data_IF_565292210222
#
_entry.id   IF_565292210222
#
_cell.length_a   1.000
_cell.length_b   1.000
_cell.length_c   1.000
_cell.angle_alpha   90.00
_cell.angle_beta   90.00
_cell.angle_gamma   90.00
#
_symmetry.space_group_name_H-M   'P 1'
#
loop_
_entity.id
_entity.type
_entity.pdbx_description
1 polymer ?
#
# COMPACT_ATOMS: atom_id res chain seq x y z
N UNK A 1 -10.10 -5.77 8.35
CA UNK A 1 -10.14 -7.10 7.99
C UNK A 1 -8.81 -7.96 9.97
N UNK A 2 -9.58 -8.97 10.41
CA UNK A 2 -9.00 -8.77 11.98
C UNK A 2 -7.63 -9.67 11.31
N UNK A 3 -6.78 -9.25 11.67
CA UNK A 3 -5.41 -9.84 11.77
C UNK A 3 -5.03 -11.25 11.03
N UNK A 4 -6.30 -12.38 11.83
CA UNK A 4 -6.15 -13.41 11.88
C UNK A 4 -7.02 -14.03 10.49
N UNK A 5 -7.55 -13.52 9.92
CA UNK A 5 -8.26 -13.91 8.89
C UNK A 5 -7.57 -13.54 7.45
N UNK A 6 -6.97 -12.83 7.65
CA UNK A 6 -5.70 -12.65 6.52
C UNK A 6 -4.78 -13.69 5.87
N UNK A 7 -4.35 -14.29 6.71
CA UNK A 7 -3.10 -15.48 6.82
C UNK A 7 -3.62 -16.30 5.99
N UNK A 8 -2.52 -16.64 5.36
CA UNK A 8 -3.11 -17.75 4.04
C UNK A 8 -3.51 -17.63 3.13
N UNK A 9 -4.30 -15.84 3.22
CA UNK A 9 -5.23 -15.92 1.41
C UNK A 9 -4.13 -14.78 0.67
N UNK A 10 -4.54 -14.81 -0.28
CA UNK A 10 -3.63 -14.22 -1.41
C UNK A 10 -3.78 -12.95 -1.43
N UNK A 11 -2.67 -12.03 -1.56
CA UNK A 11 -3.17 -10.68 -1.19
C UNK A 11 -4.02 -10.04 -1.82
N UNK A 12 -3.92 -10.24 -3.41
CA UNK A 12 -4.62 -9.86 -4.11
C UNK A 12 -5.94 -9.63 -3.39
N UNK A 13 -6.69 -11.00 -3.15
CA UNK A 13 -8.41 -11.19 -2.80
C UNK A 13 -8.69 -10.16 -1.51
N UNK A 14 -7.69 -9.63 -0.77
CA UNK A 14 -7.78 -8.96 0.70
C UNK A 14 -8.51 -7.59 -0.06
N UNK A 15 -8.10 -6.89 -0.84
CA UNK A 15 -9.08 -5.61 -1.02
C UNK A 15 -9.08 -5.43 -2.62
N UNK A 16 -10.56 -5.33 -3.01
CA UNK A 16 -10.93 -5.16 -3.94
C UNK A 16 -10.75 -3.99 -5.03
N UNK A 17 -9.57 -3.65 -5.14
CA UNK A 17 -9.16 -2.42 -5.49
C UNK A 17 -8.22 -3.15 -6.83
N UNK A 18 -8.74 -3.06 -8.15
CA UNK A 18 -8.02 -3.44 -9.08
C UNK A 18 -6.47 -2.49 -9.48
N UNK A 19 -6.46 -1.48 -8.86
CA UNK A 19 -4.99 -0.38 -8.88
C UNK A 19 -4.01 -1.03 -7.87
N UNK A 20 -4.39 -1.56 -6.31
CA UNK A 20 -3.51 -2.46 -5.66
C UNK A 20 -3.35 -3.87 -6.13
N UNK A 21 -4.11 -4.37 -7.11
CA UNK A 21 -3.78 -5.91 -7.58
C UNK A 21 -2.65 -5.68 -8.63
N UNK A 22 -2.97 -4.45 -9.30
CA UNK A 22 -1.62 -4.74 -10.39
C UNK A 22 -0.59 -3.79 -9.73
N UNK A 23 -0.64 -3.36 -8.92
CA UNK A 23 0.92 -2.81 -7.70
C UNK A 23 1.66 -3.88 -7.08
N UNK A 24 0.75 -4.75 -6.61
CA UNK A 24 1.36 -5.57 -5.77
C UNK A 24 1.91 -6.84 -6.20
N UNK A 25 1.73 -6.59 -8.41
CA UNK A 25 2.70 -7.37 -9.12
C UNK A 25 4.35 -6.55 -9.04
N UNK A 26 4.07 -4.86 -9.18
CA UNK A 26 5.62 -3.95 -9.11
C UNK A 26 6.14 -3.85 -7.93
N UNK A 27 5.37 -4.26 -6.76
CA UNK A 27 6.31 -4.50 -5.31
C UNK A 27 6.87 -5.75 -5.08
N UNK A 28 6.13 -6.93 -5.64
CA UNK A 28 6.63 -8.28 -5.91
C UNK A 28 7.84 -8.08 -6.60
N UNK A 29 8.17 -7.54 -7.72
CA UNK A 29 8.84 -7.38 -8.80
C UNK A 29 10.39 -6.59 -8.23
N UNK A 30 9.94 -5.86 -7.33
CA UNK A 30 10.88 -4.74 -6.82
C UNK A 30 12.49 -5.19 -6.70
N UNK A 31 13.18 -4.89 -7.82
CA UNK A 31 14.81 -4.98 -7.63
C UNK A 31 15.04 -4.66 -6.07
N UNK A 32 16.76 -4.77 -6.20
CA UNK A 32 17.28 -4.34 -4.54
C UNK A 32 17.32 -2.55 -4.41
N UNK A 33 17.20 -2.27 -5.14
CA UNK A 33 18.00 -0.94 -5.14
C UNK A 33 16.54 0.46 -5.15
N UNK A 34 15.43 0.03 -4.85
CA UNK A 34 14.39 1.21 -5.05
C UNK A 34 13.56 0.62 -4.00
N UNK A 35 13.31 1.51 -2.75
CA UNK A 35 12.17 1.32 -2.32
C UNK A 35 10.99 2.22 -3.02
N UNK A 36 10.03 1.75 -3.13
CA UNK A 36 8.65 1.53 -3.91
C UNK A 36 7.88 2.21 -2.90
N UNK A 37 7.90 3.55 -3.25
CA UNK A 37 6.25 4.53 -2.39
C UNK A 37 4.92 4.40 -3.30
N UNK A 38 3.98 4.34 -3.35
CA UNK A 38 2.72 5.08 -4.40
C UNK A 38 1.55 5.19 -3.33
N UNK A 39 0.58 5.84 -3.17
CA UNK A 39 -0.45 6.41 -3.03
C UNK A 39 -1.12 5.97 -3.84
N UNK A 40 -2.64 5.18 -2.62
CA UNK A 40 -4.14 4.45 -3.55
C UNK A 40 -4.98 4.85 -2.77
N UNK A 41 -6.70 5.32 -3.31
CA UNK A 41 -7.43 5.23 -2.60
C UNK A 41 -7.83 3.49 -2.18
N UNK A 42 -8.21 3.51 -1.11
CA UNK A 42 -8.66 2.42 -0.46
C UNK A 42 -9.92 2.35 0.07
N UNK A 43 -11.44 1.86 -0.65
CA UNK A 43 -12.11 2.01 -0.14
C UNK A 43 -12.83 0.71 0.96
N UNK A 44 -12.67 1.20 1.75
CA UNK A 44 -12.91 -0.08 3.01
C UNK A 44 -14.38 0.70 3.28
N UNK A 45 -14.85 -1.17 4.03
CA UNK A 45 -16.51 -0.79 3.55
C UNK A 45 -17.55 -0.56 4.71
N UNK A 46 -16.35 0.02 5.62
CA UNK A 46 -17.12 0.86 6.65
C UNK A 46 -16.93 2.11 6.90
N UNK A 47 -16.33 2.75 5.44
CA UNK A 47 -16.00 4.19 5.29
C UNK A 47 -16.62 4.73 4.70
N UNK A 48 -17.58 5.71 4.84
CA UNK A 48 -18.00 7.15 4.55
C UNK A 48 -17.52 7.98 3.52
N UNK A 49 -15.78 7.76 3.55
CA UNK A 49 -15.28 8.38 2.32
C UNK A 49 -14.19 7.68 2.36
N UNK A 50 -13.60 7.20 0.89
CA UNK A 50 -12.54 6.57 0.47
C UNK A 50 -10.96 6.99 1.37
N UNK A 51 -10.19 6.31 1.96
CA UNK A 51 -9.19 6.65 2.33
C UNK A 51 -7.71 6.39 1.47
N UNK A 52 -6.75 7.62 1.50
CA UNK A 52 -5.98 7.52 1.10
C UNK A 52 -4.78 6.93 1.87
N UNK A 53 -4.37 6.11 1.14
CA UNK A 53 -3.33 5.19 1.99
C UNK A 53 -2.26 5.22 1.44
N UNK A 54 -0.70 5.20 1.77
CA UNK A 54 0.38 5.03 1.30
C UNK A 54 1.20 3.89 1.92
N UNK A 55 1.60 3.08 0.28
CA UNK A 55 2.36 1.59 0.02
C UNK A 55 3.71 1.99 0.53
N UNK A 56 4.63 1.48 1.14
CA UNK A 56 5.74 0.88 1.11
C UNK A 56 6.10 -0.25 0.46
N UNK A 57 6.56 -0.93 0.01
CA UNK A 57 7.65 -2.50 -0.13
C UNK A 57 8.60 -2.52 -0.25
N UNK A 58 9.41 -3.72 0.19
CA UNK A 58 11.18 -3.51 0.81
C UNK A 58 11.09 -5.12 0.23
N UNK A 59 12.10 -5.63 0.01
CA UNK A 59 12.37 -6.91 -0.26
C UNK A 59 12.97 -7.27 0.97
N UNK A 60 12.31 -8.67 1.70
CA UNK A 60 12.72 -9.33 2.81
C UNK A 60 13.60 -10.55 2.25
N UNK A 61 15.13 -10.34 2.73
CA UNK A 61 16.04 -11.47 2.49
C UNK A 61 16.76 -12.36 3.61
N UNK A 62 16.78 -13.41 2.99
CA UNK A 62 17.64 -14.81 4.23
C UNK A 62 18.52 -14.10 4.40
N UNK A 63 19.04 -14.96 5.59
CA UNK A 63 20.81 -15.17 6.25
C UNK A 63 21.88 -14.99 5.03
N UNK A 64 21.33 -15.98 4.11
CA UNK A 64 21.89 -16.20 2.64
C UNK A 64 21.98 -15.81 1.95
N UNK A 65 21.16 -14.39 1.69
CA UNK A 65 20.91 -13.44 0.60
C UNK A 65 19.52 -13.58 -0.33
N UNK A 66 19.12 -14.80 -0.53
CA UNK A 66 17.89 -15.35 -0.95
C UNK A 66 17.12 -14.52 -0.79
N UNK A 67 16.02 -14.44 -1.37
CA UNK A 67 14.59 -13.70 -1.74
C UNK A 67 13.91 -14.28 -0.57
N UNK A 68 13.85 -14.30 0.27
CA UNK A 68 12.36 -14.68 1.45
C UNK A 68 11.00 -14.04 1.16
N UNK A 69 10.79 -13.10 1.04
CA UNK A 69 9.28 -12.64 0.84
C UNK A 69 9.21 -10.63 0.88
N UNK A 70 8.27 -10.22 0.95
CA UNK A 70 8.41 -8.63 0.70
C UNK A 70 7.51 -8.26 2.01
N UNK A 71 8.18 -7.04 2.79
CA UNK A 71 7.19 -6.50 3.47
C UNK A 71 6.80 -4.87 2.76
N UNK A 72 5.33 -5.33 3.35
CA UNK A 72 4.62 -3.77 2.52
C UNK A 72 4.14 -3.28 4.11
N UNK A 73 4.31 -2.10 4.27
CA UNK A 73 3.63 -1.11 5.00
C UNK A 73 2.74 -0.56 4.00
N UNK A 74 1.48 -0.42 5.02
CA UNK A 74 0.11 0.54 4.85
C UNK A 74 0.06 1.88 6.09
N UNK A 75 0.53 3.00 5.40
CA UNK A 75 0.08 3.98 6.10
C UNK A 75 -1.09 4.97 5.61
N UNK A 76 -2.26 5.51 6.34
CA UNK A 76 -3.25 6.15 5.78
C UNK A 76 -2.80 7.66 5.98
N UNK A 77 -3.00 7.86 5.05
CA UNK A 77 -2.03 9.30 4.87
C UNK A 77 -3.26 10.41 4.19
N UNK A 78 -4.98 10.57 4.97
CA UNK A 78 -5.90 11.07 3.96
C UNK A 78 -5.89 11.92 4.53
N UNK A 79 -5.66 12.51 5.28
CA UNK A 79 -5.62 13.98 6.37
C UNK A 79 -4.05 14.72 5.88
N UNK A 80 -3.14 14.06 6.08
CA UNK A 80 -2.36 15.01 4.80
C UNK A 80 -2.32 15.20 3.51
N UNK A 81 -2.94 14.10 3.04
CA UNK A 81 -3.07 14.88 1.71
C UNK A 81 -4.75 16.02 1.44
N UNK A 82 -5.39 15.63 2.27
CA UNK A 82 -6.68 17.22 2.57
C UNK A 82 -6.21 18.35 3.18
N UNK A 83 -4.95 18.05 3.68
CA UNK A 83 -4.66 19.69 3.94
C UNK A 83 -3.56 20.05 2.84
N UNK A 84 -2.61 18.96 1.98
CA UNK A 84 -1.95 19.76 0.75
C UNK A 84 -2.96 20.40 -0.11
N UNK A 85 -3.80 19.45 -0.51
CA UNK A 85 -5.27 20.17 -1.37
C UNK A 85 -5.81 21.39 -0.59
N UNK A 86 -6.04 21.44 0.11
CA UNK A 86 -6.17 22.94 0.92
C UNK A 86 -5.66 23.94 0.60
N UNK A 87 -4.17 23.87 0.92
CA UNK A 87 -2.92 24.65 0.73
C UNK A 87 -3.21 24.82 -0.87
N UNK A 88 -3.02 24.25 -1.79
CA UNK A 88 -2.50 24.45 -3.27
C UNK A 88 -3.93 25.13 -3.65
N UNK A 89 -5.16 24.94 -3.28
CA UNK A 89 -6.63 25.75 -3.76
C UNK A 89 -6.68 26.85 -3.32
N UNK A 90 -5.84 27.34 -1.92
CA UNK A 90 -5.45 28.60 -1.48
C UNK A 90 -4.63 29.23 -2.05
N UNK A 91 -2.94 28.86 -2.30
CA UNK A 91 -2.33 29.71 -3.14
C UNK A 91 -2.55 29.38 -4.66
N UNK A 92 -3.53 29.12 -5.15
CA UNK A 92 -4.15 29.42 -6.72
C UNK A 92 -4.78 30.36 -6.55
#
# INVERSE_FOLDING_TARGET
VASHESVGKPFSSLFDNSKLKAQAKDFLNADESSSHQKDFNLNLSDAKTPRIVQARSSRLSSKNGEHSGVVILLRDVTRERELDQLKSEFIS
#
